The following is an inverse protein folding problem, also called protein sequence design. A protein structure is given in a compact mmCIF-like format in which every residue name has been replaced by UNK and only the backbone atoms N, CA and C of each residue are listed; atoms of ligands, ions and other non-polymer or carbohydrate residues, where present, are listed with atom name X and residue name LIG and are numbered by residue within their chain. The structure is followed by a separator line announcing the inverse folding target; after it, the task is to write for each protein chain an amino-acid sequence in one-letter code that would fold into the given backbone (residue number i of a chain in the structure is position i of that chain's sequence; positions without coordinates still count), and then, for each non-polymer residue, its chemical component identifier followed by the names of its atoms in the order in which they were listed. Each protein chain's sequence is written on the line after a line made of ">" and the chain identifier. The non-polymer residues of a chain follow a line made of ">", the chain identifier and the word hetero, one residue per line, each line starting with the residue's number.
data_IF_931952220118
#
_entry.id   IF_931952220118
#
_cell.length_a   1.000
_cell.length_b   1.000
_cell.length_c   1.000
_cell.angle_alpha   90.00
_cell.angle_beta   90.00
_cell.angle_gamma   90.00
#
_symmetry.space_group_name_H-M   'P 1'
#
loop_
_entity.id
_entity.type
_entity.pdbx_description
1 polymer ?
#
# COMPACT_ATOMS: atom_id res chain seq x y z
N UNK A 1 -42.72 5.54 18.11
CA UNK A 1 -42.17 5.02 18.71
C UNK A 1 -40.85 6.25 18.06
N UNK A 2 -39.73 6.89 18.65
CA UNK A 2 -39.09 7.71 18.10
C UNK A 2 -37.81 6.45 18.06
N UNK A 3 -37.49 6.05 16.66
CA UNK A 3 -36.55 5.12 16.01
C UNK A 3 -34.96 6.04 16.18
N UNK A 4 -34.08 5.83 16.89
CA UNK A 4 -32.86 5.99 17.38
C UNK A 4 -31.96 6.14 15.97
N UNK A 5 -31.38 7.22 15.89
CA UNK A 5 -30.86 7.38 14.32
C UNK A 5 -30.08 6.77 14.88
N UNK A 6 -29.48 5.55 13.36
CA UNK A 6 -28.75 4.45 13.45
C UNK A 6 -26.93 5.62 13.64
N UNK A 7 -26.52 4.76 14.76
CA UNK A 7 -25.11 5.88 15.18
C UNK A 7 -24.55 5.54 13.73
N UNK A 8 -24.59 7.27 13.63
CA UNK A 8 -23.40 7.95 11.93
C UNK A 8 -21.80 7.68 12.28
N UNK A 9 -21.41 6.39 11.70
CA UNK A 9 -19.62 6.68 11.42
C UNK A 9 -19.18 7.78 10.69
N UNK A 10 -18.57 8.70 11.48
CA UNK A 10 -17.75 9.71 10.27
C UNK A 10 -16.35 9.51 10.38
N UNK A 11 -15.65 10.03 9.13
CA UNK A 11 -14.57 10.09 8.85
C UNK A 11 -13.44 10.11 10.00
N UNK A 12 -13.63 11.63 10.54
CA UNK A 12 -12.92 11.81 11.90
C UNK A 12 -13.15 10.30 12.68
N UNK A 13 -14.42 9.71 13.22
CA UNK A 13 -14.26 8.83 14.00
C UNK A 13 -13.34 7.76 13.74
N UNK A 14 -12.82 7.50 12.12
CA UNK A 14 -12.08 6.60 11.93
C UNK A 14 -10.77 6.95 12.10
N UNK A 15 -10.44 8.24 11.59
CA UNK A 15 -8.75 9.02 11.65
C UNK A 15 -8.61 8.56 12.70
N UNK A 16 -9.26 9.25 14.04
CA UNK A 16 -9.41 9.25 15.71
C UNK A 16 -9.07 7.96 16.21
N UNK A 17 -9.78 6.89 15.55
CA UNK A 17 -9.47 5.44 15.91
C UNK A 17 -8.10 4.83 15.24
N UNK A 18 -7.63 4.84 13.96
CA UNK A 18 -6.82 5.05 13.52
C UNK A 18 -5.54 5.24 14.18
N UNK A 19 -5.21 6.93 14.69
CA UNK A 19 -4.28 7.58 15.27
C UNK A 19 -3.87 6.71 17.02
N UNK A 20 -4.96 6.40 17.80
CA UNK A 20 -5.21 5.41 19.09
C UNK A 20 -4.28 4.40 18.59
N UNK A 21 -4.81 3.54 17.63
CA UNK A 21 -4.14 2.00 17.50
C UNK A 21 -2.74 2.71 16.95
N UNK A 22 -2.39 3.58 16.08
CA UNK A 22 -0.90 3.72 16.12
C UNK A 22 -0.06 3.90 17.38
N UNK A 23 -0.45 4.44 18.14
CA UNK A 23 -0.09 5.01 19.16
C UNK A 23 -0.38 4.03 20.37
N UNK A 24 -1.29 2.89 19.93
CA UNK A 24 -1.03 1.58 21.41
C UNK A 24 0.15 0.46 20.62
N UNK A 25 0.33 0.51 19.27
CA UNK A 25 1.43 -0.45 19.04
C UNK A 25 2.50 0.04 18.34
N UNK A 26 2.36 1.60 19.10
CA UNK A 26 3.87 2.15 18.34
C UNK A 26 4.45 2.03 17.18
N UNK A 27 3.46 1.95 16.45
CA UNK A 27 3.47 1.88 14.55
C UNK A 27 3.88 3.37 14.38
N UNK A 28 5.12 3.49 13.89
CA UNK A 28 5.37 5.16 13.18
C UNK A 28 4.37 5.26 12.05
N UNK A 29 3.93 6.55 11.60
CA UNK A 29 3.25 7.40 10.99
C UNK A 29 3.61 6.92 9.57
N UNK A 30 4.59 6.44 9.18
CA UNK A 30 5.13 6.20 7.68
C UNK A 30 4.86 4.77 7.60
N UNK A 31 4.76 3.70 8.87
CA UNK A 31 3.95 2.67 8.57
C UNK A 31 2.88 2.67 7.91
N UNK A 32 2.37 2.11 6.95
CA UNK A 32 0.81 1.67 6.32
C UNK A 32 -0.07 1.04 7.11
N UNK A 33 -0.69 0.78 7.66
CA UNK A 33 -2.43 0.36 8.45
C UNK A 33 -2.91 -0.60 7.34
N UNK A 34 -2.36 -1.84 8.07
CA UNK A 34 -2.90 -2.76 7.25
C UNK A 34 -4.35 -3.21 7.61
N UNK A 35 -4.98 -3.28 7.00
CA UNK A 35 -6.82 -3.87 7.58
C UNK A 35 -6.82 -5.33 6.82
N UNK A 36 -7.62 -5.91 7.82
CA UNK A 36 -8.39 -7.18 6.90
C UNK A 36 -9.51 -7.68 6.48
N UNK A 37 -10.00 -7.48 5.40
CA UNK A 37 -11.27 -8.18 5.01
C UNK A 37 -11.43 -9.72 4.74
N UNK A 38 -12.38 -10.21 6.29
CA UNK A 38 -12.71 -11.87 5.70
C UNK A 38 -11.41 -12.25 5.97
N UNK A 39 -10.10 -11.82 7.07
CA UNK A 39 -8.49 -12.18 7.21
C UNK A 39 -7.96 -12.15 5.58
N UNK A 40 -7.97 -11.33 4.57
CA UNK A 40 -6.60 -10.88 3.79
C UNK A 40 -6.55 -9.52 4.13
N UNK A 41 -5.42 -9.55 4.52
CA UNK A 41 -4.68 -8.19 4.55
C UNK A 41 -4.43 -7.39 3.33
N UNK A 42 -5.20 -6.12 3.49
CA UNK A 42 -4.89 -5.45 2.60
C UNK A 42 -4.02 -3.71 3.00
N UNK A 43 -3.81 -3.04 2.16
CA UNK A 43 -3.15 -1.59 2.85
C UNK A 43 -3.44 -0.75 2.77
N UNK A 44 -3.96 0.13 3.21
CA UNK A 44 -4.99 1.37 3.07
C UNK A 44 -3.90 2.68 2.87
N UNK A 45 -4.11 3.64 1.72
CA UNK A 45 -3.69 4.49 1.24
C UNK A 45 -4.67 5.63 1.11
N UNK A 46 -4.00 6.98 0.98
CA UNK A 46 -5.57 7.95 0.83
C UNK A 46 -5.81 7.87 -0.64
N UNK A 47 -5.28 7.02 -1.26
CA UNK A 47 -5.51 7.35 -3.02
C UNK A 47 -6.72 5.86 -2.81
N UNK A 48 -6.61 4.69 -1.99
CA UNK A 48 -7.58 3.33 -2.27
C UNK A 48 -8.36 3.78 -1.05
N UNK A 49 -9.34 4.70 -0.49
CA UNK A 49 -10.15 4.87 0.29
C UNK A 49 -10.58 6.11 0.13
N UNK A 50 -12.39 6.07 -0.21
CA UNK A 50 -13.02 6.85 -0.16
C UNK A 50 -14.38 6.93 0.31
N UNK A 51 -15.02 7.80 1.01
CA UNK A 51 -16.60 8.32 1.64
C UNK A 51 -17.39 8.79 0.62
N UNK A 52 -18.22 7.86 0.04
CA UNK A 52 -19.24 7.96 -0.96
C UNK A 52 -20.61 9.13 -0.63
N UNK A 53 -20.73 10.10 -1.50
CA UNK A 53 -21.48 10.49 -1.16
C UNK A 53 -23.17 10.31 -0.37
N UNK A 54 -23.61 8.74 -0.78
CA UNK A 54 -24.24 7.64 -0.39
C UNK A 54 -23.71 7.76 1.14
N UNK A 55 -22.57 8.15 1.84
CA UNK A 55 -22.38 7.76 2.98
C UNK A 55 -21.46 6.50 3.35
N UNK A 56 -21.52 5.39 2.15
CA UNK A 56 -20.46 4.08 2.17
C UNK A 56 -19.38 4.42 1.59
N UNK A 57 -18.55 3.25 2.24
CA UNK A 57 -17.09 3.37 2.61
C UNK A 57 -16.81 2.40 0.89
N UNK A 58 -16.00 3.27 0.45
CA UNK A 58 -15.62 2.27 -0.78
C UNK A 58 -13.62 1.87 -0.31
N UNK A 59 -14.04 0.80 -0.31
CA UNK A 59 -12.27 0.40 -1.00
C UNK A 59 -12.03 -0.06 -2.35
N UNK A 60 -11.36 0.43 -2.82
CA UNK A 60 -9.98 0.15 -4.13
C UNK A 60 -9.32 -0.76 -3.65
N UNK A 61 -9.79 -2.18 -4.25
CA UNK A 61 -8.37 -3.26 -4.09
C UNK A 61 -7.10 -2.02 -5.15
N UNK A 62 -6.66 -2.00 -4.81
CA UNK A 62 -5.72 -1.88 -5.33
C UNK A 62 -4.10 -2.49 -5.30
N UNK A 63 -4.23 -3.46 -5.99
CA UNK A 63 -3.66 -4.46 -6.41
C UNK A 63 -1.79 -3.81 -6.27
N UNK A 64 -0.61 -3.70 -5.73
CA UNK A 64 0.00 -2.56 -6.10
C UNK A 64 0.56 -2.87 -7.33
N UNK A 65 0.73 -1.14 -8.19
CA UNK A 65 1.23 -1.46 -9.43
C UNK A 65 2.70 -1.00 -9.31
N UNK A 66 3.41 -2.14 -9.51
CA UNK A 66 4.72 -2.69 -9.77
C UNK A 66 5.32 -1.37 -10.28
N UNK A 67 4.88 -0.81 -11.58
CA UNK A 67 5.32 0.43 -12.16
C UNK A 67 4.89 1.79 -11.33
N UNK A 68 4.18 1.84 -10.32
CA UNK A 68 4.01 2.99 -9.70
C UNK A 68 5.04 2.63 -8.55
N UNK A 69 4.84 1.78 -7.78
CA UNK A 69 6.46 1.79 -6.62
C UNK A 69 7.27 1.81 -7.40
N UNK A 70 7.86 1.57 -8.77
CA UNK A 70 9.16 1.58 -9.21
C UNK A 70 9.54 3.01 -8.75
N UNK A 71 8.66 3.90 -9.36
CA UNK A 71 8.28 5.15 -9.76
C UNK A 71 8.27 6.01 -8.29
N UNK A 72 7.80 5.47 -7.41
CA UNK A 72 7.52 5.92 -6.46
C UNK A 72 9.14 5.94 -5.60
N UNK A 73 9.70 4.88 -5.28
CA UNK A 73 10.87 4.32 -4.87
C UNK A 73 12.02 5.33 -5.32
N UNK A 74 12.02 5.66 -6.85
CA UNK A 74 13.35 6.42 -7.33
C UNK A 74 13.24 8.04 -6.88
N UNK A 75 11.58 8.90 -6.78
CA UNK A 75 11.54 9.91 -5.86
C UNK A 75 11.26 10.32 -5.11
N UNK A 76 11.39 9.55 -4.07
CA UNK A 76 11.62 9.23 -2.69
C UNK A 76 13.24 9.22 -1.86
N UNK A 77 13.98 8.40 -3.27
CA UNK A 77 15.11 7.62 -2.93
C UNK A 77 15.97 8.42 -4.09
N UNK A 78 16.20 9.67 -4.60
CA UNK A 78 17.53 9.91 -5.15
C UNK A 78 18.63 9.27 -5.24
N UNK A 79 19.02 8.80 -6.02
CA UNK A 79 19.81 7.90 -6.32
C UNK A 79 20.38 8.32 -7.73
N UNK A 80 22.19 8.14 -7.84
CA UNK A 80 22.51 8.40 -8.56
C UNK A 80 22.41 8.76 -9.80
N UNK A 81 21.71 7.62 -9.87
CA UNK A 81 21.10 7.12 -11.37
C UNK A 81 19.48 6.85 -11.28
N UNK A 82 18.63 7.11 -11.34
CA UNK A 82 17.27 7.45 -11.29
C UNK A 82 16.59 7.05 -12.63
N UNK A 83 16.92 7.16 -13.80
CA UNK A 83 16.85 6.91 -14.72
C UNK A 83 17.64 5.35 -15.82
N UNK A 84 18.63 5.07 -14.73
CA UNK A 84 19.05 3.65 -15.01
C UNK A 84 18.36 2.50 -14.13
N UNK A 85 17.85 3.13 -13.58
CA UNK A 85 16.96 2.04 -12.43
C UNK A 85 15.53 2.28 -12.96
N UNK A 86 14.69 3.10 -13.37
CA UNK A 86 13.57 2.41 -14.41
C UNK A 86 13.89 2.20 -15.67
N UNK A 87 14.75 2.50 -16.36
CA UNK A 87 15.36 1.39 -17.66
C UNK A 87 15.61 0.22 -17.00
N UNK A 88 16.21 -0.50 -16.46
CA UNK A 88 16.61 -1.67 -15.51
C UNK A 88 14.93 -2.23 -15.57
N UNK A 89 14.38 -1.62 -14.68
CA UNK A 89 13.01 -1.99 -14.29
C UNK A 89 12.20 -2.09 -15.52
N UNK A 90 11.98 -1.21 -16.70
CA UNK A 90 11.19 -1.31 -17.93
C UNK A 90 11.61 -1.95 -18.41
N UNK A 91 12.83 -2.66 -18.65
CA UNK A 91 13.86 -3.67 -19.51
C UNK A 91 13.12 -5.26 -18.67
N UNK A 92 12.87 -4.94 -17.43
CA UNK A 92 12.88 -6.47 -16.91
C UNK A 92 14.03 -7.31 -16.65
N UNK A 93 15.00 -6.28 -16.42
CA UNK A 93 15.76 -6.21 -15.38
C UNK A 93 16.15 -6.40 -14.15
N UNK A 94 15.83 -7.63 -13.68
CA UNK A 94 15.18 -6.99 -12.05
C UNK A 94 15.88 -8.05 -11.23
N UNK A 95 17.18 -8.58 -11.92
CA UNK A 95 18.44 -9.23 -11.44
C UNK A 95 19.43 -8.35 -11.02
N UNK A 96 19.65 -7.32 -11.82
CA UNK A 96 20.79 -6.22 -11.90
C UNK A 96 19.89 -5.54 -10.97
N UNK A 97 18.59 -4.94 -10.64
CA UNK A 97 17.96 -4.03 -9.78
C UNK A 97 17.91 -4.76 -8.44
N UNK A 98 18.12 -6.34 -8.24
CA UNK A 98 18.22 -6.94 -7.01
C UNK A 98 19.74 -6.85 -6.27
N UNK A 99 20.97 -6.39 -7.36
CA UNK A 99 22.18 -6.35 -7.52
C UNK A 99 22.73 -5.16 -6.71
N UNK A 100 22.58 -4.78 -7.26
CA UNK A 100 22.97 -2.78 -7.44
C UNK A 100 21.85 -2.27 -6.56
N UNK A 101 20.39 -2.19 -6.62
CA UNK A 101 19.33 -1.35 -5.29
C UNK A 101 18.97 -2.64 -4.56
N UNK A 102 19.76 -3.25 -3.30
CA UNK A 102 19.08 -4.60 -2.72
C UNK A 102 18.43 -4.15 -1.39
N UNK A 103 18.00 -2.45 -1.58
CA UNK A 103 17.22 -1.98 -0.64
C UNK A 103 15.91 -1.60 -1.55
N UNK A 104 15.68 -1.90 -2.40
CA UNK A 104 14.44 -1.72 -3.13
C UNK A 104 13.18 -2.54 -2.60
N UNK A 105 12.24 -1.99 -2.23
CA UNK A 105 11.24 -2.66 -1.53
C UNK A 105 10.20 -3.49 -2.79
N UNK A 106 9.80 -4.83 -2.10
CA UNK A 106 8.87 -6.12 -3.13
C UNK A 106 8.15 -5.93 -3.47
N UNK A 107 7.72 -4.47 -3.35
CA UNK A 107 6.41 -3.88 -4.23
C UNK A 107 6.37 -3.67 -5.52
N UNK A 108 8.05 -2.91 -5.71
CA UNK A 108 8.13 -2.45 -6.89
C UNK A 108 8.38 -4.05 -8.09
N UNK A 109 8.49 -5.40 -7.59
CA UNK A 109 8.15 -6.47 -8.30
C UNK A 109 7.40 -7.18 -8.50
N UNK A 110 6.49 -6.97 -7.46
CA UNK A 110 4.84 -7.88 -7.33
C UNK A 110 4.44 -7.49 -8.89
N UNK A 111 4.08 -8.92 -9.82
CA UNK A 111 3.08 -8.65 -10.78
C UNK A 111 3.75 -8.00 -11.85
N UNK A 112 4.78 -7.55 -11.74
CA UNK A 112 6.08 -6.94 -12.62
C UNK A 112 6.79 -8.33 -12.94
N UNK A 113 7.65 -8.81 -12.19
CA UNK A 113 8.58 -9.81 -12.15
C UNK A 113 7.70 -11.42 -11.64
N UNK A 114 7.87 -11.94 -13.13
CA UNK A 114 7.00 -13.62 -13.08
C UNK A 114 7.69 -14.64 -11.74
N UNK A 115 9.17 -14.14 -12.05
CA UNK A 115 9.97 -15.09 -10.94
C UNK A 115 10.08 -14.66 -8.89
N UNK A 116 9.30 -13.20 -9.08
CA UNK A 116 8.82 -12.76 -7.87
C UNK A 116 7.90 -13.76 -7.08
N UNK A 117 8.61 -14.80 -5.65
CA UNK A 117 7.92 -15.65 -5.47
C UNK A 117 6.65 -14.25 -4.47
N UNK A 118 5.44 -13.95 -4.75
CA UNK A 118 4.70 -13.86 -3.37
C UNK A 118 4.89 -15.11 -2.60
N UNK A 119 5.58 -15.42 -1.46
CA UNK A 119 5.38 -15.61 -0.45
C UNK A 119 3.55 -15.88 -0.10
N UNK A 120 3.09 -16.47 -0.02
CA UNK A 120 1.28 -16.41 0.03
C UNK A 120 0.54 -17.32 -0.48
N UNK A 121 1.59 -18.31 -0.97
CA UNK A 121 0.88 -19.32 -1.71
C UNK A 121 0.73 -20.59 -0.48
N UNK A 122 0.35 -20.69 0.91
CA UNK A 122 -0.03 -21.69 2.07
C UNK A 122 -0.41 -22.76 1.16
N UNK A 123 0.06 -23.91 1.71
CA UNK A 123 0.16 -25.39 1.65
C UNK A 123 -0.87 -25.23 2.85
#
# INVERSE_FOLDING_TARGET
>A
MKGQLPKTFTLGMLQDRLATIRQQHQVPTWVPVKVELNGMPFQLNTGNFTVTDEGSFALELSVSDAAVAAIAYVLEHPCESPMEFLRCWNEGDFEALRTEWPDVPAEVFIGADPLHQQSGGAR
#
